data_IF_159323633360
#
_entry.id   IF_159323633360
#
_cell.length_a   1.000
_cell.length_b   1.000
_cell.length_c   1.000
_cell.angle_alpha   90.00
_cell.angle_beta   90.00
_cell.angle_gamma   90.00
#
_symmetry.space_group_name_H-M   'P 1'
#
loop_
_entity.id
_entity.type
_entity.pdbx_description
1 polymer ?
#
# COMPACT_ATOMS: atom_id res chain seq x y z
N UNK A 1 56.26 -22.20 35.71
CA UNK A 1 55.35 -20.98 36.06
C UNK A 1 54.76 -20.82 34.66
N UNK A 2 53.41 -21.19 34.61
CA UNK A 2 52.21 -21.66 33.56
C UNK A 2 51.83 -20.07 33.77
N UNK A 3 52.44 -19.67 32.03
CA UNK A 3 52.09 -18.16 31.37
C UNK A 3 51.19 -18.78 30.17
N UNK A 4 50.25 -19.36 30.48
CA UNK A 4 49.30 -20.09 29.40
C UNK A 4 48.60 -18.33 28.96
N UNK A 5 49.42 -18.12 27.85
CA UNK A 5 48.83 -17.09 26.94
C UNK A 5 47.30 -16.84 26.82
N UNK A 6 46.38 -15.77 27.15
CA UNK A 6 45.49 -15.68 27.11
C UNK A 6 44.91 -15.32 25.66
N UNK A 7 44.34 -15.91 25.22
CA UNK A 7 43.52 -15.83 23.80
C UNK A 7 42.16 -15.30 24.07
N UNK A 8 41.60 -13.84 23.97
CA UNK A 8 40.45 -13.78 24.27
C UNK A 8 39.62 -14.42 23.08
N UNK A 9 38.26 -15.15 23.49
CA UNK A 9 37.39 -15.57 22.53
C UNK A 9 37.60 -17.31 22.61
N UNK A 10 38.76 -18.08 22.92
CA UNK A 10 39.58 -19.02 22.39
C UNK A 10 39.75 -19.61 23.96
N UNK A 11 39.62 -21.38 23.17
CA UNK A 11 40.19 -22.13 24.37
C UNK A 11 41.62 -22.44 24.34
N UNK A 12 41.99 -22.53 25.22
CA UNK A 12 43.84 -23.35 25.08
C UNK A 12 43.73 -25.18 24.81
N UNK A 13 43.43 -25.32 23.99
CA UNK A 13 43.20 -27.08 23.29
C UNK A 13 44.29 -27.80 23.95
N UNK A 14 45.57 -27.19 23.50
CA UNK A 14 46.80 -27.81 24.37
C UNK A 14 48.38 -27.75 23.03
N UNK A 15 49.15 -28.45 23.62
CA UNK A 15 50.48 -27.99 22.95
C UNK A 15 50.43 -29.40 22.13
N UNK A 16 50.98 -29.32 20.51
CA UNK A 16 51.00 -30.67 19.84
C UNK A 16 52.55 -30.48 19.36
N UNK A 17 53.31 -31.91 18.98
CA UNK A 17 54.34 -32.17 18.74
C UNK A 17 53.96 -32.30 16.59
N UNK A 18 53.41 -31.34 15.82
CA UNK A 18 52.93 -31.64 14.62
C UNK A 18 52.69 -30.55 14.15
N UNK A 19 52.99 -29.92 13.17
CA UNK A 19 52.38 -28.63 12.38
C UNK A 19 50.83 -28.78 11.98
N UNK A 20 49.84 -30.26 11.68
CA UNK A 20 48.69 -30.46 12.05
C UNK A 20 47.82 -30.79 13.24
N UNK A 21 48.32 -30.06 14.37
CA UNK A 21 47.51 -30.32 15.71
C UNK A 21 47.21 -31.64 15.73
N UNK A 22 47.79 -33.08 15.42
CA UNK A 22 47.35 -33.97 15.78
C UNK A 22 47.76 -35.20 16.67
N UNK A 23 48.86 -34.84 17.36
CA UNK A 23 49.40 -35.25 18.27
C UNK A 23 49.80 -34.38 19.50
N UNK A 24 48.50 -34.59 20.30
CA UNK A 24 48.74 -33.89 21.52
C UNK A 24 49.67 -34.37 22.67
N UNK A 25 50.54 -33.34 23.45
CA UNK A 25 51.44 -33.74 24.52
C UNK A 25 50.34 -33.90 25.70
N UNK A 26 50.93 -34.72 26.33
CA UNK A 26 50.43 -35.56 28.26
C UNK A 26 51.28 -35.01 28.62
N UNK A 27 50.74 -33.93 29.89
CA UNK A 27 51.61 -33.53 31.06
C UNK A 27 52.67 -34.84 31.55
N UNK A 28 53.97 -34.15 31.74
CA UNK A 28 54.86 -34.81 32.55
C UNK A 28 55.94 -36.06 31.75
N UNK A 29 56.03 -36.16 30.23
CA UNK A 29 56.93 -36.24 29.37
C UNK A 29 57.76 -35.81 29.47
N UNK A 30 59.53 -36.89 29.41
CA UNK A 30 60.51 -36.17 29.33
C UNK A 30 60.34 -36.17 27.87
N UNK A 31 60.47 -34.70 27.34
CA UNK A 31 60.92 -34.37 25.98
C UNK A 31 62.41 -34.65 25.71
N UNK A 32 62.52 -35.11 24.84
CA UNK A 32 64.10 -35.25 23.93
C UNK A 32 64.37 -33.82 23.53
N UNK A 33 65.76 -34.13 23.12
CA UNK A 33 66.11 -31.97 22.80
C UNK A 33 65.22 -31.51 22.06
N UNK A 34 65.80 -30.07 21.96
CA UNK A 34 64.76 -29.40 20.95
C UNK A 34 63.88 -29.89 20.15
N UNK A 35 62.73 -29.52 20.99
CA UNK A 35 61.62 -30.07 19.61
C UNK A 35 60.54 -28.86 19.60
N UNK A 36 60.37 -28.21 18.30
CA UNK A 36 59.08 -27.54 18.17
C UNK A 36 57.80 -28.10 18.55
N UNK A 37 57.13 -26.89 19.56
CA UNK A 37 55.52 -27.37 19.04
C UNK A 37 55.10 -26.57 18.89
N UNK A 38 53.44 -26.38 18.81
CA UNK A 38 52.30 -25.89 18.02
C UNK A 38 51.49 -25.99 19.05
N UNK A 39 50.69 -24.78 19.40
CA UNK A 39 49.73 -24.44 20.20
C UNK A 39 47.98 -24.78 18.87
N UNK A 40 47.49 -25.08 19.92
CA UNK A 40 45.50 -25.62 19.33
C UNK A 40 44.81 -24.64 20.20
N UNK A 41 44.16 -23.40 19.42
CA UNK A 41 43.09 -23.01 20.58
C UNK A 41 41.88 -23.08 19.15
N UNK A 42 40.22 -23.19 20.05
CA UNK A 42 39.57 -23.20 19.99
C UNK A 42 38.56 -22.27 20.14
N UNK A 43 37.71 -22.31 19.03
CA UNK A 43 36.85 -20.62 19.46
C UNK A 43 35.71 -21.25 20.27
N UNK A 44 35.53 -20.04 21.67
CA UNK A 44 34.62 -19.97 22.52
C UNK A 44 33.35 -19.92 21.88
N UNK A 45 32.31 -20.98 21.97
CA UNK A 45 30.52 -20.64 21.16
C UNK A 45 29.86 -19.61 22.45
N UNK A 46 29.78 -18.79 22.20
CA UNK A 46 28.64 -17.98 23.21
C UNK A 46 27.46 -18.00 22.77
N UNK A 47 26.45 -17.81 23.43
CA UNK A 47 24.99 -17.74 23.32
C UNK A 47 24.22 -16.80 23.09
N UNK A 48 24.13 -16.61 21.86
CA UNK A 48 22.59 -15.58 21.56
C UNK A 48 21.38 -16.06 22.22
N UNK A 49 21.32 -15.28 23.32
CA UNK A 49 19.32 -15.30 23.71
C UNK A 49 18.44 -14.25 22.84
N UNK A 50 17.33 -14.40 22.35
CA UNK A 50 16.29 -13.53 21.63
C UNK A 50 15.11 -13.32 23.31
N UNK A 51 15.01 -12.13 23.55
CA UNK A 51 13.70 -11.70 24.14
C UNK A 51 12.80 -10.98 22.96
N UNK A 52 12.05 -11.97 22.98
CA UNK A 52 10.45 -11.42 21.81
C UNK A 52 9.68 -10.68 22.00
N UNK A 53 9.38 -10.41 23.10
CA UNK A 53 8.42 -9.51 23.40
C UNK A 53 6.92 -10.04 23.05
N UNK A 54 6.62 -11.26 23.01
CA UNK A 54 5.86 -11.89 22.93
C UNK A 54 5.64 -12.43 21.65
N UNK A 55 6.28 -11.92 20.53
CA UNK A 55 6.46 -12.76 19.35
C UNK A 55 7.09 -13.72 19.22
N UNK A 56 8.01 -14.11 17.61
CA UNK A 56 8.63 -15.30 17.43
C UNK A 56 10.08 -15.53 16.69
N UNK A 57 11.31 -15.68 16.77
CA UNK A 57 12.44 -15.55 16.21
C UNK A 57 12.30 -16.17 14.82
N UNK A 58 12.95 -15.65 13.70
CA UNK A 58 13.56 -16.25 12.86
C UNK A 58 14.46 -17.90 12.98
N UNK A 59 14.45 -18.79 12.68
CA UNK A 59 15.22 -20.00 12.93
C UNK A 59 16.86 -19.68 11.53
N UNK A 60 16.61 -18.64 11.22
CA UNK A 60 17.81 -18.39 10.60
C UNK A 60 18.63 -17.69 11.37
N UNK A 61 18.37 -16.65 12.51
CA UNK A 61 19.20 -16.18 13.21
C UNK A 61 20.21 -17.13 14.23
N UNK A 62 21.09 -16.53 14.39
CA UNK A 62 22.15 -17.55 15.38
C UNK A 62 21.89 -18.05 16.67
N UNK A 63 22.01 -19.33 16.73
CA UNK A 63 21.95 -19.62 18.47
C UNK A 63 23.63 -19.20 19.12
N UNK A 64 24.05 -19.37 18.34
CA UNK A 64 25.59 -19.06 19.05
C UNK A 64 26.59 -18.36 17.97
N UNK A 65 27.78 -17.89 18.28
CA UNK A 65 28.82 -17.05 17.65
C UNK A 65 29.50 -17.01 18.56
N UNK A 66 30.80 -16.36 17.40
CA UNK A 66 32.44 -16.91 18.55
C UNK A 66 32.76 -15.53 17.92
N UNK A 67 34.47 -15.22 18.26
CA UNK A 67 35.11 -14.34 17.44
C UNK A 67 35.57 -14.49 15.86
N UNK A 68 34.74 -15.63 15.56
CA UNK A 68 35.21 -15.98 14.15
C UNK A 68 34.32 -16.16 13.40
N UNK A 69 33.13 -15.24 14.00
CA UNK A 69 31.75 -15.60 13.03
C UNK A 69 31.38 -14.70 11.80
N UNK A 70 32.29 -13.77 12.07
CA UNK A 70 31.93 -12.72 10.98
C UNK A 70 31.00 -11.58 11.27
N UNK A 71 30.86 -10.67 10.13
CA UNK A 71 29.22 -10.16 10.35
C UNK A 71 27.97 -10.91 9.96
N UNK A 72 27.43 -10.59 10.99
CA UNK A 72 26.10 -11.42 11.04
C UNK A 72 25.02 -10.57 10.68
N UNK A 73 24.29 -10.53 9.94
CA UNK A 73 22.80 -9.83 9.54
C UNK A 73 21.98 -10.44 10.55
N UNK A 74 20.48 -10.09 11.39
CA UNK A 74 19.61 -10.51 11.71
C UNK A 74 18.60 -10.17 11.02
N UNK A 75 17.89 -11.49 10.94
CA UNK A 75 16.37 -11.81 10.14
C UNK A 75 15.18 -11.11 11.28
N UNK A 76 14.68 -10.76 10.70
CA UNK A 76 13.37 -9.85 11.42
C UNK A 76 12.53 -10.76 12.19
N UNK A 77 12.14 -10.65 13.50
CA UNK A 77 11.47 -11.08 14.28
C UNK A 77 9.55 -11.23 13.81
N UNK A 78 8.70 -11.76 14.31
CA UNK A 78 7.56 -12.23 13.76
C UNK A 78 6.38 -11.82 14.97
N UNK A 79 5.67 -10.76 15.24
CA UNK A 79 4.18 -10.55 16.49
C UNK A 79 3.11 -10.12 15.69
N UNK A 80 2.18 -11.33 15.07
CA UNK A 80 0.90 -10.80 14.80
C UNK A 80 0.12 -9.62 15.16
N UNK A 81 -0.19 -9.00 14.36
CA UNK A 81 -0.84 -7.48 14.30
C UNK A 81 0.13 -6.39 14.66
N UNK A 82 1.34 -6.56 14.52
CA UNK A 82 2.80 -5.56 14.96
C UNK A 82 3.69 -5.78 13.96
N UNK A 83 3.74 -4.60 13.04
CA UNK A 83 5.15 -4.91 12.63
C UNK A 83 6.78 -4.84 12.90
N UNK A 84 8.08 -5.62 12.56
CA UNK A 84 9.17 -5.69 13.23
C UNK A 84 9.39 -4.24 12.72
N UNK A 85 10.26 -3.58 14.28
CA UNK A 85 10.55 -2.25 14.02
C UNK A 85 12.10 -2.43 14.32
N UNK A 86 13.03 -3.12 14.98
CA UNK A 86 14.19 -3.46 15.33
C UNK A 86 14.78 -4.49 16.19
N UNK A 87 16.05 -5.21 16.19
CA UNK A 87 16.63 -5.60 17.39
C UNK A 87 17.37 -4.86 18.12
N UNK A 88 17.33 -4.58 19.44
CA UNK A 88 17.93 -3.86 20.45
C UNK A 88 19.05 -4.56 21.30
N UNK A 89 19.97 -4.81 21.16
CA UNK A 89 21.43 -4.63 22.00
C UNK A 89 21.81 -3.86 23.03
N UNK A 90 21.64 -4.18 24.27
CA UNK A 90 22.53 -3.00 25.19
C UNK A 90 21.41 -1.77 25.30
N UNK A 91 20.15 -1.64 24.78
CA UNK A 91 19.91 -0.41 24.84
C UNK A 91 19.86 0.35 23.13
N UNK A 92 21.00 0.26 22.25
CA UNK A 92 21.20 0.50 20.91
C UNK A 92 20.03 -0.39 19.80
N UNK A 93 19.52 0.44 18.86
CA UNK A 93 19.21 -0.13 17.23
C UNK A 93 20.34 -1.01 16.71
N UNK A 94 19.98 -1.97 16.62
CA UNK A 94 20.93 -2.83 15.54
C UNK A 94 19.79 -3.64 14.58
N UNK A 95 21.01 -3.88 13.03
CA UNK A 95 20.63 -4.97 12.31
C UNK A 95 21.24 -5.88 11.93
N UNK A 96 22.87 -5.77 12.57
CA UNK A 96 23.83 -6.63 12.28
C UNK A 96 24.87 -6.73 13.59
N UNK A 97 24.84 -8.05 14.09
CA UNK A 97 25.79 -7.88 15.73
C UNK A 97 27.55 -7.38 15.22
N UNK A 98 27.58 -6.95 16.80
CA UNK A 98 29.07 -6.57 16.54
C UNK A 98 29.70 -7.17 16.14
N UNK A 99 30.82 -6.75 15.77
CA UNK A 99 32.20 -7.99 15.78
C UNK A 99 33.13 -8.51 16.76
N UNK A 100 33.52 -9.28 16.82
CA UNK A 100 34.46 -10.03 18.23
C UNK A 100 33.41 -10.32 19.54
N UNK A 101 32.55 -10.90 19.38
CA UNK A 101 31.33 -10.67 20.82
C UNK A 101 32.16 -11.91 21.31
N UNK A 102 33.09 -11.82 22.69
CA UNK A 102 33.40 -12.82 23.19
C UNK A 102 32.65 -13.13 25.07
N UNK A 103 31.33 -12.74 24.71
CA UNK A 103 30.38 -13.00 25.71
C UNK A 103 28.92 -13.51 25.67
N UNK A 104 28.00 -14.06 26.12
CA UNK A 104 26.83 -14.22 25.96
C UNK A 104 26.33 -12.61 25.57
N UNK A 105 25.06 -12.72 24.10
CA UNK A 105 24.49 -11.90 24.39
C UNK A 105 22.54 -11.79 24.74
N UNK A 106 21.73 -10.82 24.87
CA UNK A 106 20.75 -10.93 24.90
C UNK A 106 20.44 -9.60 23.92
N UNK A 107 19.40 -10.00 22.74
CA UNK A 107 18.52 -8.88 21.84
C UNK A 107 17.66 -9.20 22.56
N UNK A 108 16.24 -7.72 22.22
CA UNK A 108 15.11 -7.63 22.12
C UNK A 108 13.89 -7.07 21.28
N UNK A 109 13.14 -8.16 20.91
CA UNK A 109 12.83 -7.44 19.69
C UNK A 109 11.57 -6.15 20.17
N UNK A 110 11.81 -5.01 19.02
CA UNK A 110 11.11 -4.40 19.26
C UNK A 110 9.43 -4.41 17.98
N UNK A 111 8.50 -4.03 18.67
CA UNK A 111 7.12 -3.98 17.22
C UNK A 111 6.75 -2.83 17.28
N UNK A 112 6.48 -2.36 16.49
CA UNK A 112 5.65 -1.24 16.14
C UNK A 112 4.43 -1.38 15.14
N UNK A 113 3.11 -0.36 15.59
CA UNK A 113 1.62 -1.09 15.11
C UNK A 113 1.39 -0.55 13.80
N UNK A 114 0.87 -1.44 13.24
CA UNK A 114 0.62 -1.87 11.65
C UNK A 114 0.58 -0.17 11.01
N UNK A 115 -0.16 0.11 9.83
CA UNK A 115 0.39 1.28 9.20
C UNK A 115 -1.69 1.37 8.94
N UNK A 116 -1.73 2.54 9.25
CA UNK A 116 -3.08 2.55 8.99
C UNK A 116 -3.43 3.20 7.59
N UNK A 117 -4.03 3.16 6.92
CA UNK A 117 -4.89 3.31 6.16
C UNK A 117 -6.36 4.17 5.59
N UNK A 118 -6.24 5.07 5.56
CA UNK A 118 -7.44 6.15 5.34
C UNK A 118 -8.05 6.80 3.82
N UNK A 119 -9.34 6.26 3.51
CA UNK A 119 -9.73 6.54 2.56
C UNK A 119 -10.79 7.66 2.24
N UNK A 120 -10.28 9.09 1.21
CA UNK A 120 -11.29 9.44 0.66
C UNK A 120 -11.65 9.76 -0.68
N UNK A 121 -12.98 9.11 -0.20
CA UNK A 121 -13.73 8.96 -1.17
C UNK A 121 -14.30 9.70 -2.70
N UNK A 122 -14.04 11.19 -2.00
CA UNK A 122 -14.26 12.60 -3.18
C UNK A 122 -15.87 12.24 -3.52
N UNK A 123 -16.48 11.83 -2.61
CA UNK A 123 -18.36 11.62 -2.80
C UNK A 123 -18.94 10.42 -3.27
N UNK A 124 -17.75 9.39 -3.61
CA UNK A 124 -18.03 7.83 -3.55
C UNK A 124 -18.90 7.04 -1.87
N UNK A 125 -19.12 6.41 -2.28
CA UNK A 125 -19.57 5.28 -0.81
C UNK A 125 -18.29 5.10 0.30
N UNK A 126 -18.68 5.93 1.43
CA UNK A 126 -17.82 5.52 2.36
C UNK A 126 -17.06 4.07 2.68
N UNK A 127 -15.58 4.13 2.98
CA UNK A 127 -14.69 3.03 3.48
C UNK A 127 -13.98 3.16 4.40
N UNK A 128 -14.39 2.69 5.44
CA UNK A 128 -13.41 2.15 6.69
C UNK A 128 -12.45 2.28 6.33
N UNK A 129 -11.24 2.66 7.43
CA UNK A 129 -10.08 2.74 7.39
C UNK A 129 -9.23 0.79 7.64
N UNK A 130 -8.29 0.78 7.12
CA UNK A 130 -8.34 -0.90 7.05
C UNK A 130 -6.44 -0.08 7.88
N UNK A 131 -5.92 -1.44 7.73
CA UNK A 131 -4.41 -1.69 8.57
C UNK A 131 -3.75 -2.43 7.24
N UNK A 132 -2.37 -2.03 7.54
CA UNK A 132 -1.67 -2.92 6.90
C UNK A 132 -1.38 -4.62 7.39
N UNK A 133 -0.44 -5.45 6.32
CA UNK A 133 -0.03 -6.47 7.13
C UNK A 133 1.27 -6.49 7.92
N UNK A 134 1.94 -7.07 8.29
CA UNK A 134 3.09 -6.91 9.04
C UNK A 134 4.21 -6.48 8.05
N UNK A 135 4.45 -6.91 6.95
CA UNK A 135 5.42 -5.92 6.20
C UNK A 135 5.13 -4.64 5.33
N UNK A 136 3.89 -4.15 5.74
CA UNK A 136 3.36 -2.97 4.94
C UNK A 136 2.74 -3.07 3.70
N UNK A 137 2.21 -4.33 3.50
CA UNK A 137 0.88 -4.41 2.45
C UNK A 137 -0.34 -4.13 2.85
N UNK A 138 -0.91 -3.32 1.68
CA UNK A 138 -2.41 -3.22 2.21
C UNK A 138 -3.55 -4.38 0.93
N UNK A 139 -3.65 -5.22 1.72
CA UNK A 139 -4.85 -5.86 1.16
C UNK A 139 -5.68 -5.58 0.23
N UNK A 140 -6.00 -5.96 -1.37
CA UNK A 140 -6.87 -5.75 -1.93
C UNK A 140 -8.40 -5.21 -1.52
N UNK A 141 -9.19 -4.51 -2.32
CA UNK A 141 -10.29 -4.78 -1.95
C UNK A 141 -11.51 -3.90 -3.01
N UNK A 142 -12.80 -4.05 -3.00
CA UNK A 142 -13.67 -3.68 -3.96
C UNK A 142 -13.88 -1.99 -3.45
N UNK A 143 -13.56 -1.23 -4.85
CA UNK A 143 -13.77 0.06 -4.94
C UNK A 143 -15.04 0.59 -4.29
N UNK A 144 -15.37 1.75 -4.24
CA UNK A 144 -16.15 2.98 -3.79
C UNK A 144 -16.73 2.71 -4.84
N UNK A 145 -18.28 3.03 -5.11
CA UNK A 145 -19.19 3.34 -5.93
C UNK A 145 -19.81 4.61 -6.06
N UNK A 146 -19.42 5.53 -6.77
CA UNK A 146 -20.14 7.09 -6.91
C UNK A 146 -20.51 7.25 -8.28
N UNK A 147 -22.01 7.35 -7.98
CA UNK A 147 -23.02 7.59 -8.64
C UNK A 147 -22.90 8.34 -10.06
N UNK A 148 -23.25 7.56 -11.22
CA UNK A 148 -22.60 9.12 -12.29
C UNK A 148 -21.04 8.99 -12.58
N UNK A 149 -19.98 8.28 -11.73
CA UNK A 149 -18.54 8.32 -12.11
C UNK A 149 -17.99 7.20 -12.39
N UNK A 150 -16.85 6.43 -13.01
CA UNK A 150 -16.60 5.50 -13.51
C UNK A 150 -15.50 5.55 -12.22
N UNK A 151 -14.88 4.06 -11.49
CA UNK A 151 -13.93 4.77 -10.47
C UNK A 151 -12.04 4.43 -11.03
N UNK A 152 -11.23 5.08 -11.58
CA UNK A 152 -10.06 5.00 -12.16
C UNK A 152 -8.90 4.44 -11.36
N UNK A 153 -8.76 4.58 -10.21
CA UNK A 153 -7.82 3.85 -8.95
C UNK A 153 -7.73 4.71 -8.17
N UNK A 154 -6.90 4.10 -6.83
CA UNK A 154 -6.54 5.17 -5.77
C UNK A 154 -5.70 5.87 -6.44
N UNK A 155 -4.97 7.28 -5.61
CA UNK A 155 -4.27 7.94 -5.35
C UNK A 155 -3.44 8.26 -4.14
N UNK A 156 -2.02 8.53 -3.89
CA UNK A 156 -1.42 9.53 -2.99
C UNK A 156 -1.84 10.51 -2.86
N UNK A 157 -2.31 11.22 -3.73
CA UNK A 157 -2.89 12.82 -3.71
C UNK A 157 -4.41 13.36 -4.02
N UNK A 158 -4.98 14.15 -3.28
CA UNK A 158 -6.13 14.65 -3.62
C UNK A 158 -6.34 15.05 -5.04
N UNK A 159 -5.14 15.91 -5.89
CA UNK A 159 -5.48 15.87 -7.51
C UNK A 159 -5.44 14.89 -8.35
N UNK A 160 -5.11 13.41 -7.69
CA UNK A 160 -5.44 12.28 -8.36
C UNK A 160 -3.71 11.97 -9.71
N UNK A 161 -3.00 12.55 -9.05
CA UNK A 161 -1.74 12.72 -10.00
C UNK A 161 -0.55 11.18 -9.73
N UNK A 162 -0.54 10.29 -8.43
CA UNK A 162 0.31 9.41 -7.94
C UNK A 162 -0.10 8.52 -7.80
N UNK A 163 -0.57 7.56 -8.55
CA UNK A 163 -1.22 6.41 -8.73
C UNK A 163 -0.90 5.39 -7.19
N UNK A 164 -1.61 5.11 -6.81
CA UNK A 164 -1.07 4.12 -5.71
C UNK A 164 -1.31 2.75 -6.66
N UNK A 165 -0.25 2.16 -5.88
CA UNK A 165 -0.23 0.53 -6.64
C UNK A 165 0.00 -0.50 -5.27
N UNK A 166 -1.12 -1.42 -5.17
CA UNK A 166 -1.48 -2.28 -4.10
C UNK A 166 -0.23 -3.57 -3.78
N UNK A 167 0.67 -3.59 -5.00
CA UNK A 167 2.24 -4.52 -4.86
C UNK A 167 3.41 -3.81 -3.91
N UNK A 168 3.29 -2.88 -4.03
CA UNK A 168 4.15 -1.96 -2.85
C UNK A 168 3.22 -2.03 -1.56
N UNK A 169 4.32 -1.87 -0.58
CA UNK A 169 4.38 -1.74 0.90
C UNK A 169 4.43 -0.52 1.26
N UNK A 170 3.42 0.36 2.16
CA UNK A 170 3.46 1.17 2.79
C UNK A 170 4.47 1.32 4.05
N UNK A 171 5.33 2.94 3.97
CA UNK A 171 6.52 2.58 5.22
C UNK A 171 5.74 3.97 6.57
N UNK A 172 4.41 3.85 6.20
CA UNK A 172 3.43 5.69 7.11
C UNK A 172 2.52 5.16 6.89
N UNK A 173 1.54 5.98 7.66
CA UNK A 173 -0.07 5.67 7.77
C UNK A 173 -0.32 6.99 6.29
N UNK A 174 -1.11 6.10 5.89
CA UNK A 174 -1.24 6.96 4.42
C UNK A 174 -3.00 7.00 3.97
N UNK A 175 -3.14 8.65 3.59
CA UNK A 175 -4.79 8.36 2.80
C UNK A 175 -5.05 8.48 1.70
N UNK A 176 -5.35 7.31 0.95
CA UNK A 176 -5.77 6.78 -0.33
C UNK A 176 -6.82 7.68 -1.15
N UNK A 177 -6.61 8.84 -2.13
CA UNK A 177 -7.95 9.51 -2.90
C UNK A 177 -8.26 8.51 -3.61
N UNK A 178 -9.72 8.69 -4.02
CA UNK A 178 -10.23 8.09 -4.99
C UNK A 178 -10.35 8.65 -5.98
N UNK A 179 -10.14 8.38 -7.25
CA UNK A 179 -9.88 9.19 -8.43
C UNK A 179 -11.42 8.85 -9.55
N UNK A 180 -11.78 9.71 -10.15
CA UNK A 180 -12.98 9.37 -10.64
C UNK A 180 -12.92 9.68 -12.12
N UNK A 181 -13.71 9.19 -13.07
CA UNK A 181 -14.25 9.71 -14.08
C UNK A 181 -15.48 10.06 -14.79
N UNK A 182 -16.01 11.02 -14.93
CA UNK A 182 -17.18 11.26 -15.41
C UNK A 182 -17.97 10.20 -16.52
N UNK A 183 -19.23 9.68 -16.33
CA UNK A 183 -19.90 8.74 -17.25
C UNK A 183 -20.97 10.10 -18.02
N UNK A 184 -21.01 9.71 -19.06
CA UNK A 184 -21.53 10.38 -19.80
C UNK A 184 -23.04 9.58 -20.24
N UNK A 185 -24.10 10.22 -20.26
CA UNK A 185 -25.27 10.02 -20.70
C UNK A 185 -25.88 10.39 -22.27
N UNK A 186 -26.28 9.68 -22.94
CA UNK A 186 -26.99 10.05 -24.22
C UNK A 186 -28.63 11.59 -24.17
N UNK A 187 -28.56 12.38 -24.97
CA UNK A 187 -29.93 12.81 -25.30
C UNK A 187 -30.48 12.71 -26.59
N UNK A 188 -31.50 12.04 -26.32
CA UNK A 188 -32.53 11.61 -27.46
C UNK A 188 -33.86 12.51 -27.74
N UNK A 189 -34.08 13.26 -28.86
CA UNK A 189 -34.77 14.01 -29.16
C UNK A 189 -36.02 13.23 -30.32
N UNK A 190 -37.34 12.99 -29.83
CA UNK A 190 -38.33 13.12 -30.69
C UNK A 190 -38.79 14.62 -30.87
N UNK A 191 -38.68 15.30 -32.25
CA UNK A 191 -39.12 16.56 -32.53
C UNK A 191 -40.42 16.60 -33.15
N UNK A 192 -41.04 15.48 -33.30
CA UNK A 192 -42.65 15.54 -33.71
C UNK A 192 -42.78 15.48 -35.18
N UNK A 193 -42.05 15.65 -35.78
CA UNK A 193 -42.16 16.10 -37.40
C UNK A 193 -41.33 17.67 -37.36
N UNK A 194 -40.81 18.41 -36.52
CA UNK A 194 -40.15 19.67 -36.06
C UNK A 194 -38.75 19.18 -36.55
N UNK A 195 -37.82 20.41 -36.12
CA UNK A 195 -36.61 20.81 -36.72
C UNK A 195 -35.82 21.07 -35.21
N UNK A 196 -34.88 20.53 -34.42
CA UNK A 196 -34.54 19.78 -33.36
C UNK A 196 -33.41 21.27 -33.74
N UNK A 197 -32.75 22.35 -32.54
CA UNK A 197 -32.32 23.11 -32.76
C UNK A 197 -30.39 22.66 -32.49
N UNK A 198 -29.75 23.01 -33.34
CA UNK A 198 -28.18 22.60 -33.56
C UNK A 198 -27.47 22.35 -31.93
N UNK A 199 -28.16 23.70 -31.40
CA UNK A 199 -27.35 24.18 -30.20
C UNK A 199 -27.73 22.78 -28.86
N UNK A 200 -28.67 21.91 -29.18
CA UNK A 200 -28.71 21.23 -28.23
C UNK A 200 -28.27 19.85 -27.73
N UNK A 201 -27.92 19.46 -26.37
CA UNK A 201 -27.09 18.68 -26.17
C UNK A 201 -27.01 16.89 -26.85
N UNK A 202 -26.40 16.89 -27.23
CA UNK A 202 -26.34 14.67 -27.40
C UNK A 202 -26.00 13.95 -25.80
N UNK A 203 -25.06 14.77 -25.25
CA UNK A 203 -25.13 14.46 -23.83
C UNK A 203 -25.36 14.92 -22.41
N UNK A 204 -25.36 14.28 -21.54
CA UNK A 204 -24.96 15.20 -20.23
C UNK A 204 -24.50 14.23 -19.32
N UNK A 205 -23.71 15.05 -18.19
CA UNK A 205 -23.11 14.37 -17.36
C UNK A 205 -24.25 14.61 -15.81
N UNK A 206 -24.34 13.47 -15.05
CA UNK A 206 -24.62 13.95 -13.46
C UNK A 206 -24.17 15.20 -12.79
N UNK A 207 -22.49 15.25 -13.20
CA UNK A 207 -21.67 16.13 -12.83
C UNK A 207 -21.78 17.77 -13.39
N UNK A 208 -22.73 17.66 -14.68
CA UNK A 208 -23.17 18.78 -15.04
C UNK A 208 -23.98 20.01 -14.70
N UNK A 209 -23.61 21.27 -14.64
CA UNK A 209 -24.55 22.45 -14.42
C UNK A 209 -25.90 22.57 -15.15
N UNK A 210 -26.79 22.79 -14.78
CA UNK A 210 -27.89 22.47 -15.16
C UNK A 210 -27.81 22.94 -17.06
N UNK A 211 -28.52 22.17 -17.91
CA UNK A 211 -27.79 21.88 -19.52
C UNK A 211 -29.17 22.34 -19.97
N UNK A 212 -29.43 23.91 -21.02
CA UNK A 212 -30.07 24.55 -21.65
C UNK A 212 -30.47 23.70 -22.71
N UNK A 213 -32.21 23.31 -22.53
CA UNK A 213 -32.64 23.06 -23.75
C UNK A 213 -32.85 23.72 -24.75
N UNK A 214 -32.90 24.20 -25.85
CA UNK A 214 -33.26 24.95 -26.55
C UNK A 214 -34.82 24.32 -27.62
N UNK A 215 -35.36 25.59 -28.00
CA UNK A 215 -36.75 24.97 -28.71
C UNK A 215 -36.53 24.62 -29.75
N UNK A 216 -37.27 23.52 -30.44
CA UNK A 216 -37.06 23.02 -31.66
C UNK A 216 -38.37 24.02 -32.94
N UNK A 217 -37.90 24.01 -33.95
CA UNK A 217 -38.98 24.62 -34.77
C UNK A 217 -39.69 23.78 -35.41
N UNK A 218 -41.73 23.86 -35.65
CA UNK A 218 -42.57 23.43 -36.78
C UNK A 218 -43.32 24.54 -37.25
N UNK A 219 -43.50 24.48 -38.21
CA UNK A 219 -43.79 25.32 -39.10
C UNK A 219 -46.04 25.51 -38.60
N UNK A 220 -46.47 26.22 -38.45
CA UNK A 220 -47.39 26.36 -38.07
C UNK A 220 -47.92 26.63 -36.10
N UNK A 221 -46.95 26.06 -35.80
CA UNK A 221 -47.25 26.04 -34.28
C UNK A 221 -45.96 26.52 -33.23
N UNK A 222 -46.48 26.68 -32.15
CA UNK A 222 -45.87 27.07 -31.29
C UNK A 222 -45.02 26.18 -30.26
N UNK A 223 -43.46 25.61 -29.48
CA UNK A 223 -42.97 25.38 -29.22
C UNK A 223 -43.21 25.64 -27.71
N UNK A 224 -43.83 24.44 -26.89
CA UNK A 224 -44.21 24.37 -25.44
C UNK A 224 -43.40 24.06 -24.28
N UNK A 225 -42.16 23.23 -25.26
CA UNK A 225 -41.50 22.58 -24.14
C UNK A 225 -40.72 21.00 -24.49
N UNK A 226 -39.59 20.43 -23.77
CA UNK A 226 -39.30 19.70 -24.37
C UNK A 226 -39.85 18.46 -23.10
N UNK A 227 -40.81 17.63 -23.70
CA UNK A 227 -41.35 16.82 -22.47
C UNK A 227 -40.26 15.13 -22.36
N UNK A 228 -40.13 15.12 -21.28
CA UNK A 228 -39.40 13.94 -20.52
C UNK A 228 -40.48 12.65 -20.63
N UNK A 229 -39.80 11.15 -20.35
CA UNK A 229 -40.90 10.07 -20.12
C UNK A 229 -41.91 10.09 -19.01
N UNK A 230 -41.70 11.15 -18.16
CA UNK A 230 -42.17 11.02 -16.69
C UNK A 230 -43.48 12.31 -17.09
N UNK A 231 -43.70 12.60 -18.15
CA UNK A 231 -44.89 14.09 -19.08
C UNK A 231 -44.03 15.66 -18.06
N UNK A 232 -43.20 15.70 -17.54
CA UNK A 232 -42.05 16.73 -17.43
C UNK A 232 -42.15 17.33 -18.65
N UNK A 233 -42.93 19.00 -17.81
CA UNK A 233 -42.19 19.63 -19.38
C UNK A 233 -40.84 20.51 -18.95
N UNK A 234 -39.35 20.44 -19.42
CA UNK A 234 -38.05 20.54 -18.93
C UNK A 234 -37.99 21.85 -20.37
N UNK A 235 -37.50 22.57 -19.82
CA UNK A 235 -36.29 23.60 -20.35
C UNK A 235 -35.17 23.33 -20.37
N UNK A 236 -34.54 22.85 -19.51
CA UNK A 236 -32.83 22.50 -19.34
C UNK A 236 -33.19 21.25 -18.44
N UNK A 237 -31.58 20.59 -19.02
CA UNK A 237 -31.86 19.07 -17.96
C UNK A 237 -31.05 19.73 -16.94
N UNK A 238 -32.06 19.34 -15.85
CA UNK A 238 -31.34 19.53 -14.30
C UNK A 238 -30.20 19.02 -13.81
N UNK A 239 -29.44 19.78 -13.37
CA UNK A 239 -27.83 19.35 -12.98
C UNK A 239 -28.31 18.01 -11.75
N UNK A 240 -27.71 17.05 -11.92
CA UNK A 240 -27.74 15.70 -10.93
C UNK A 240 -28.78 14.87 -11.25
N UNK A 241 -29.60 15.00 -12.78
CA UNK A 241 -30.30 13.95 -13.57
C UNK A 241 -29.52 12.91 -14.10
N UNK A 242 -30.02 11.74 -14.70
CA UNK A 242 -29.07 10.51 -14.80
C UNK A 242 -29.97 9.85 -15.71
N UNK A 243 -28.71 8.72 -16.72
CA UNK A 243 -29.63 7.83 -17.51
C UNK A 243 -29.51 8.73 -19.09
N UNK A 244 -29.84 7.62 -19.98
CA UNK A 244 -29.87 8.08 -21.01
C UNK A 244 -31.84 8.68 -21.21
N UNK A 245 -31.86 9.78 -21.40
CA UNK A 245 -32.61 10.89 -21.56
C UNK A 245 -33.38 10.80 -23.11
N UNK A 246 -34.83 10.62 -22.60
CA UNK A 246 -35.24 10.82 -24.34
C UNK A 246 -36.65 12.24 -24.42
N UNK A 247 -36.52 12.73 -24.62
CA UNK A 247 -37.63 14.11 -24.74
C UNK A 247 -38.40 14.29 -26.29
N UNK A 248 -39.68 14.44 -26.11
CA UNK A 248 -40.39 15.24 -27.31
C UNK A 248 -40.44 15.93 -27.04
N UNK A 249 -40.86 16.73 -28.29
CA UNK A 249 -41.01 18.39 -28.38
C UNK A 249 -42.68 18.50 -28.13
N UNK A 250 -43.46 19.28 -27.63
CA UNK A 250 -44.57 19.48 -27.48
C UNK A 250 -44.94 20.76 -27.69
N UNK A 251 -46.14 20.85 -28.55
CA UNK A 251 -46.58 21.62 -29.35
C UNK A 251 -47.77 22.33 -29.18
N UNK A 252 -48.64 23.68 -29.48
CA UNK A 252 -49.51 24.20 -29.19
C UNK A 252 -49.72 24.53 -30.60
N UNK A 253 -51.29 24.48 -31.11
CA UNK A 253 -51.31 25.10 -32.96
C UNK A 253 -51.82 27.18 -32.68
N UNK A 254 -50.38 27.52 -33.26
CA UNK A 254 -51.35 28.85 -33.34
C UNK A 254 -52.61 29.20 -33.99
N UNK A 255 -53.57 29.87 -33.72
CA UNK A 255 -54.90 29.68 -34.22
C UNK A 255 -54.49 30.80 -35.54
N UNK A 256 -54.99 30.45 -36.44
CA UNK A 256 -54.91 31.55 -37.81
C UNK A 256 -56.10 32.33 -37.09
N UNK A 257 -55.95 33.54 -37.11
CA UNK A 257 -57.04 34.84 -37.25
C UNK A 257 -57.19 34.86 -38.64
N UNK A 258 -58.22 34.28 -39.30
CA UNK A 258 -58.85 34.93 -40.52
C UNK A 258 -58.91 36.57 -40.11
N UNK A 259 -58.16 37.25 -40.83
CA UNK A 259 -59.18 38.42 -41.70
C UNK A 259 -59.85 38.04 -42.71
N UNK A 260 -61.49 38.48 -41.92
CA UNK A 260 -62.35 38.54 -42.56
C UNK A 260 -61.85 40.47 -42.99
N UNK A 261 -61.65 40.15 -44.26
CA UNK A 261 -61.42 41.45 -45.27
C UNK A 261 -63.26 41.25 -45.74
N UNK A 262 -63.56 42.65 -45.46
CA UNK A 262 -64.91 42.86 -46.40
C UNK A 262 -66.35 42.76 -45.64
#
# INVERSE_FOLDING_TARGET
MDNQAERPGYQFAGWYVDEARTKRINPGGKLPSAITLYDKWIPILYPVSYDMNGGTNSRKNPQFISVESGVISLHPARKPGYRFDSWILEGERISVLPERITRPIRLHASFAPLYVVHFETDGGGRIEDRETDENGYLDSFRPPMKFGAEFTGWYLDPDCRWPFDFSEPLTADTTLYAGWKSSWFPVTYDTDGGINARRNPVRYSRSSDPVPLYPAIRKGCRFVGWQDPRGTILHEIPAGMMGPLKLKAVWRKVKSHRRAEE
#
